data_IF_706211356817
#
_entry.id   IF_706211356817
#
_cell.length_a   1.000
_cell.length_b   1.000
_cell.length_c   1.000
_cell.angle_alpha   90.00
_cell.angle_beta   90.00
_cell.angle_gamma   90.00
#
_symmetry.space_group_name_H-M   'P 1'
#
loop_
_entity.id
_entity.type
_entity.pdbx_description
1 polymer ?
#
# COMPACT_ATOMS: atom_id res chain seq x y z
N UNK A 1 4.65 28.75 5.41
CA UNK A 1 3.90 27.22 4.98
C UNK A 1 4.35 26.33 5.41
N UNK A 2 3.49 25.53 6.54
CA UNK A 2 3.98 24.35 6.23
C UNK A 2 4.27 23.26 5.37
N UNK A 3 5.45 22.28 4.73
CA UNK A 3 5.02 21.13 3.75
C UNK A 3 4.37 20.16 4.25
N UNK A 4 3.40 20.02 3.46
CA UNK A 4 2.64 18.40 3.20
C UNK A 4 3.72 17.59 2.15
N UNK A 5 3.97 15.96 2.40
CA UNK A 5 4.33 14.96 1.48
C UNK A 5 3.66 13.66 1.70
N UNK A 6 3.07 13.03 0.53
CA UNK A 6 2.50 11.72 0.93
C UNK A 6 4.18 11.37 -0.05
N UNK A 7 4.45 9.94 0.47
CA UNK A 7 5.53 9.20 0.27
C UNK A 7 4.89 8.24 0.08
N UNK A 8 5.14 7.43 -1.42
CA UNK A 8 5.10 5.96 -1.29
C UNK A 8 6.20 5.11 -1.98
N UNK A 9 6.29 4.10 -0.94
CA UNK A 9 7.09 3.14 -1.31
C UNK A 9 6.60 1.76 -2.02
N UNK A 10 6.77 1.85 -3.46
CA UNK A 10 6.14 1.06 -4.41
C UNK A 10 6.82 -0.69 -4.21
N UNK A 11 5.66 -1.58 -4.09
CA UNK A 11 5.91 -2.69 -3.57
C UNK A 11 6.04 -3.40 -2.11
N UNK A 12 5.93 -2.18 -1.54
CA UNK A 12 6.23 -1.97 0.13
C UNK A 12 4.74 -2.90 0.90
N UNK A 13 4.77 -4.27 1.37
CA UNK A 13 3.75 -4.75 2.27
C UNK A 13 4.10 -5.27 3.64
N UNK A 14 3.27 -5.38 4.28
CA UNK A 14 3.31 -5.82 5.94
C UNK A 14 3.42 -7.54 5.43
N UNK A 15 4.63 -8.40 5.27
CA UNK A 15 4.32 -9.49 4.70
C UNK A 15 5.04 -10.54 6.04
N UNK A 16 5.04 -11.98 6.41
CA UNK A 16 5.08 -12.73 7.81
C UNK A 16 6.73 -12.44 7.84
N UNK A 17 7.25 -12.42 9.28
CA UNK A 17 8.48 -12.71 9.69
C UNK A 17 9.11 -13.88 9.00
N UNK A 18 9.51 -13.86 7.67
CA UNK A 18 9.69 -15.24 7.41
C UNK A 18 11.23 -14.91 6.15
N UNK A 19 12.32 -15.85 6.08
CA UNK A 19 12.90 -15.29 5.11
C UNK A 19 12.94 -15.04 3.41
N UNK A 20 12.17 -15.37 3.13
CA UNK A 20 11.61 -15.07 1.89
C UNK A 20 10.97 -13.41 1.63
N UNK A 21 10.86 -13.21 3.24
CA UNK A 21 10.64 -11.54 3.20
C UNK A 21 11.40 -10.62 3.07
N UNK A 22 11.82 -9.78 1.63
CA UNK A 22 12.86 -8.65 1.90
C UNK A 22 12.96 -7.57 2.75
N UNK A 23 11.83 -7.35 3.17
CA UNK A 23 11.48 -6.35 4.24
C UNK A 23 12.22 -6.63 5.28
N UNK A 24 11.70 -7.68 5.81
CA UNK A 24 12.04 -8.40 6.78
C UNK A 24 13.40 -8.72 7.53
N UNK A 25 14.15 -9.32 6.23
CA UNK A 25 15.51 -9.31 6.40
C UNK A 25 16.28 -8.06 6.13
N UNK A 26 15.69 -6.94 5.40
CA UNK A 26 16.59 -5.90 5.35
C UNK A 26 16.90 -4.93 6.87
N UNK A 27 15.80 -5.26 7.97
CA UNK A 27 15.51 -4.76 9.16
C UNK A 27 16.11 -2.83 8.78
N UNK A 28 15.46 -2.20 8.23
CA UNK A 28 15.24 -0.74 7.78
C UNK A 28 14.82 0.06 8.87
N UNK A 29 16.00 0.47 9.28
CA UNK A 29 15.73 1.23 10.86
C UNK A 29 15.74 2.56 10.41
N UNK A 30 15.70 3.21 9.64
CA UNK A 30 14.69 4.41 10.05
C UNK A 30 13.46 4.38 9.51
N UNK A 31 12.73 2.89 9.08
CA UNK A 31 11.12 3.13 8.83
C UNK A 31 10.44 2.44 10.36
N UNK A 32 11.32 1.19 10.54
CA UNK A 32 11.18 0.77 11.85
C UNK A 32 11.42 1.95 12.96
N UNK A 33 11.66 2.91 13.03
CA UNK A 33 12.09 3.93 14.30
C UNK A 33 10.70 4.81 13.75
N UNK A 34 10.52 4.91 12.52
CA UNK A 34 9.11 5.87 12.41
C UNK A 34 7.99 5.07 12.93
N UNK A 35 7.73 3.70 12.56
CA UNK A 35 6.97 2.93 13.18
C UNK A 35 6.64 3.01 14.40
N UNK A 36 7.57 2.93 15.24
CA UNK A 36 7.79 2.94 16.75
C UNK A 36 7.24 4.42 17.41
N UNK A 37 7.86 5.45 16.96
CA UNK A 37 7.74 6.85 17.62
C UNK A 37 6.56 7.70 17.34
N UNK A 38 5.81 7.14 15.65
CA UNK A 38 4.78 8.13 15.07
C UNK A 38 3.45 7.32 15.07
N UNK A 39 2.78 7.72 14.88
CA UNK A 39 1.14 7.13 14.35
C UNK A 39 0.99 6.60 13.31
N UNK A 40 0.24 5.24 13.57
CA UNK A 40 0.80 4.31 12.08
C UNK A 40 -0.89 3.46 12.48
N UNK A 41 -0.68 2.89 11.23
CA UNK A 41 -2.05 1.88 10.93
C UNK A 41 -1.93 1.46 9.51
N UNK A 42 -2.97 0.68 9.03
CA UNK A 42 -2.66 -0.44 8.10
C UNK A 42 -3.26 -0.20 7.03
N UNK A 43 -3.84 -0.19 5.72
CA UNK A 43 -4.35 -0.37 5.11
C UNK A 43 -4.65 -1.86 4.12
N UNK A 44 -5.46 -2.01 3.37
CA UNK A 44 -6.16 -2.94 2.55
C UNK A 44 -5.39 -2.37 0.95
N UNK A 45 -4.93 -2.92 0.52
CA UNK A 45 -4.27 -2.10 -0.77
C UNK A 45 -4.34 -3.41 -1.83
N UNK A 46 -5.68 -4.29 -1.92
CA UNK A 46 -6.13 -4.81 -2.81
C UNK A 46 -7.51 -5.66 -2.76
N UNK A 47 -7.69 -6.44 -3.68
CA UNK A 47 -9.73 -6.84 -3.96
C UNK A 47 -10.23 -5.47 -3.81
N UNK A 48 -11.27 -5.59 -2.98
CA UNK A 48 -12.42 -4.57 -2.95
C UNK A 48 -12.36 -3.30 -2.34
N UNK A 49 -11.34 -3.53 -1.73
CA UNK A 49 -10.85 -2.15 -1.16
C UNK A 49 -10.31 -1.16 -1.85
N UNK A 50 -9.73 -1.66 -3.18
CA UNK A 50 -8.95 -0.45 -4.29
C UNK A 50 -9.88 -0.89 -5.52
N UNK A 51 -11.22 -1.21 -5.83
CA UNK A 51 -11.93 -1.75 -7.01
C UNK A 51 -12.03 -2.55 -7.49
N UNK A 52 -11.40 -3.92 -7.26
CA UNK A 52 -10.64 -4.86 -7.98
C UNK A 52 -12.40 -6.33 -7.33
N UNK A 53 -11.99 -7.35 -8.19
CA UNK A 53 -12.71 -8.52 -7.55
C UNK A 53 -12.16 -8.78 -6.58
N UNK A 54 -12.53 -9.84 -5.65
CA UNK A 54 -12.04 -10.13 -4.16
C UNK A 54 -11.43 -11.00 -4.46
N UNK A 55 -9.84 -11.03 -3.77
CA UNK A 55 -8.78 -11.97 -3.43
C UNK A 55 -7.55 -12.00 -5.02
N UNK A 56 -8.16 -10.38 -5.29
CA UNK A 56 -7.23 -10.04 -6.62
C UNK A 56 -6.05 -9.14 -5.54
N UNK A 57 -5.05 -9.61 -6.34
CA UNK A 57 -3.62 -8.87 -5.93
C UNK A 57 -3.98 -7.30 -6.54
N UNK A 58 -3.38 -6.09 -5.72
CA UNK A 58 -3.54 -4.80 -6.34
C UNK A 58 -2.34 -4.70 -7.13
N UNK A 59 -2.24 -3.28 -7.42
CA UNK A 59 -0.81 -2.91 -8.74
C UNK A 59 -1.03 -1.70 -7.94
N UNK A 60 0.29 -1.28 -8.99
CA UNK A 60 0.74 0.42 -8.85
C UNK A 60 -0.66 1.35 -9.59
N UNK A 61 -1.08 1.23 -10.98
CA UNK A 61 -1.73 1.98 -10.91
C UNK A 61 -3.44 2.03 -10.39
N UNK A 62 -3.94 0.71 -10.29
CA UNK A 62 -5.28 0.76 -9.15
C UNK A 62 -4.62 1.37 -8.00
N UNK A 63 -3.73 1.22 -7.44
CA UNK A 63 -3.39 1.72 -6.06
C UNK A 63 -3.43 3.00 -5.93
N UNK A 64 -2.34 3.86 -7.03
CA UNK A 64 -2.09 5.64 -7.31
C UNK A 64 -3.47 5.98 -7.51
N UNK A 65 -4.62 5.42 -8.29
CA UNK A 65 -5.76 5.98 -8.82
C UNK A 65 -6.49 5.94 -7.51
N UNK A 66 -6.82 5.08 -6.62
CA UNK A 66 -7.86 5.40 -5.55
C UNK A 66 -7.15 5.80 -4.48
N UNK A 67 -5.61 5.84 -4.13
CA UNK A 67 -5.25 7.31 -3.52
C UNK A 67 -5.31 8.40 -3.93
N UNK A 68 -5.19 8.66 -4.95
CA UNK A 68 -5.16 9.93 -6.00
C UNK A 68 -6.62 10.41 -5.71
N UNK A 69 -7.77 9.69 -5.97
CA UNK A 69 -9.17 9.61 -6.46
C UNK A 69 -9.75 10.09 -4.39
N UNK A 70 -9.14 9.56 -3.60
CA UNK A 70 -9.66 9.43 -1.81
C UNK A 70 -10.90 8.98 -2.25
N UNK A 71 -10.89 7.47 -2.78
CA UNK A 71 -12.45 6.65 -2.54
C UNK A 71 -12.05 5.23 -3.22
N UNK A 72 -12.40 4.62 -3.68
CA UNK A 72 -12.87 2.66 -3.82
C UNK A 72 -13.35 3.50 -5.16
N UNK A 73 -12.11 3.09 -6.78
CA UNK A 73 -12.97 3.36 -7.93
C UNK A 73 -12.98 1.79 -8.53
N UNK A 74 -14.30 1.36 -8.37
CA UNK A 74 -14.68 0.25 -9.36
C UNK A 74 -14.05 0.24 -10.72
N UNK A 75 -12.93 -0.60 -10.84
CA UNK A 75 -12.64 -0.91 -12.21
C UNK A 75 -13.77 -1.04 -13.12
N UNK A 76 -14.17 -0.47 -13.60
CA UNK A 76 -15.24 -1.25 -15.06
C UNK A 76 -14.31 -2.43 -15.99
N UNK A 77 -14.65 -3.75 -15.29
CA UNK A 77 -14.35 -4.88 -15.90
C UNK A 77 -14.36 -4.91 -17.24
N UNK A 78 -15.05 -3.84 -17.86
CA UNK A 78 -16.11 -3.79 -19.08
C UNK A 78 -15.20 -2.68 -20.18
N UNK A 79 -14.31 -3.67 -21.14
CA UNK A 79 -13.83 -2.85 -22.37
C UNK A 79 -13.26 -4.22 -23.52
N UNK A 80 -13.56 -5.33 -23.06
CA UNK A 80 -13.58 -6.31 -24.52
C UNK A 80 -15.18 -6.75 -25.17
#
# INVERSE_FOLDING_TARGET
MKKVALIVLDGWGIGKNEKNNAIYEAKPNFFNYLLANFPNTELQASGEFVGLPKGQIGGSEVGHLTMGAGKVLTESLTRI
#
